data_IF_240968752082
#
_entry.id   IF_240968752082
#
_cell.length_a   1.000
_cell.length_b   1.000
_cell.length_c   1.000
_cell.angle_alpha   90.00
_cell.angle_beta   90.00
_cell.angle_gamma   90.00
#
_symmetry.space_group_name_H-M   'P 1'
#
loop_
_entity.id
_entity.type
_entity.pdbx_description
1 polymer ?
#
# COMPACT_ATOMS: atom_id res chain seq x y z
N UNK A 1 -7.21 -12.88 9.16
CA UNK A 1 -7.16 -12.20 8.18
C UNK A 1 -5.84 -11.63 7.79
N UNK A 2 -5.30 -11.36 8.47
CA UNK A 2 -3.91 -11.02 8.19
C UNK A 2 -2.55 -11.82 7.50
N UNK A 3 -2.47 -12.54 8.12
CA UNK A 3 -1.76 -14.01 7.50
C UNK A 3 -2.58 -14.55 6.49
N UNK A 4 -3.43 -14.53 5.73
CA UNK A 4 -4.02 -15.33 5.09
C UNK A 4 -3.74 -14.05 3.20
N UNK A 5 -3.74 -12.57 3.62
CA UNK A 5 -3.09 -11.87 2.98
C UNK A 5 -1.30 -11.28 2.75
N UNK A 6 -0.96 -11.59 4.31
CA UNK A 6 0.81 -11.09 4.80
C UNK A 6 0.99 -11.77 5.10
N UNK A 7 2.51 -12.28 4.46
CA UNK A 7 3.78 -13.16 5.09
C UNK A 7 4.78 -11.65 6.23
N UNK A 8 4.18 -11.76 7.36
CA UNK A 8 4.68 -10.43 8.17
C UNK A 8 6.73 -10.47 8.07
N UNK A 9 6.76 -11.42 8.03
CA UNK A 9 8.69 -11.68 7.73
C UNK A 9 9.21 -10.13 7.16
N UNK A 10 7.88 -10.45 5.73
CA UNK A 10 8.51 -9.21 5.13
C UNK A 10 8.28 -7.80 5.20
N UNK A 11 7.88 -7.16 6.43
CA UNK A 11 7.46 -6.31 6.88
C UNK A 11 8.32 -5.02 8.01
N UNK A 12 8.85 -4.17 7.96
CA UNK A 12 9.57 -3.87 9.26
C UNK A 12 8.79 -3.96 10.39
N UNK A 13 7.23 -3.76 10.43
CA UNK A 13 6.63 -3.52 11.79
C UNK A 13 5.84 -4.94 11.78
N UNK A 14 5.94 -6.07 11.86
CA UNK A 14 5.18 -7.17 12.34
C UNK A 14 4.32 -6.92 13.21
N UNK A 15 4.57 -6.35 14.37
CA UNK A 15 3.71 -6.55 15.60
C UNK A 15 2.48 -5.68 15.84
N UNK A 16 2.55 -4.64 14.36
CA UNK A 16 1.73 -3.86 14.53
C UNK A 16 0.46 -4.54 13.97
N UNK A 17 0.60 -6.02 13.40
CA UNK A 17 -0.71 -6.61 13.23
C UNK A 17 -1.36 -7.54 14.25
N UNK A 18 -1.88 -6.86 14.92
CA UNK A 18 -2.47 -7.81 16.23
C UNK A 18 -3.69 -7.92 16.08
N UNK A 19 -4.40 -7.11 15.18
CA UNK A 19 -5.85 -6.72 14.77
C UNK A 19 -6.27 -7.06 13.48
N UNK A 20 -7.12 -6.52 13.02
CA UNK A 20 -7.41 -6.30 11.34
C UNK A 20 -6.24 -5.45 10.70
N UNK A 21 -5.79 -5.82 9.78
CA UNK A 21 -4.82 -5.03 8.97
C UNK A 21 -5.42 -4.01 8.92
N UNK A 22 -6.04 -3.65 8.54
CA UNK A 22 -6.55 -1.99 8.41
C UNK A 22 -6.22 -1.05 9.35
N UNK A 23 -6.62 -2.01 10.52
CA UNK A 23 -6.22 -0.72 11.53
C UNK A 23 -4.67 0.05 11.86
N UNK A 24 -3.84 -0.87 11.09
CA UNK A 24 -2.33 -0.74 10.90
C UNK A 24 -2.37 1.36 10.49
N UNK A 25 -3.30 1.55 9.39
CA UNK A 25 -3.60 2.75 8.68
C UNK A 25 -3.72 3.76 9.73
N UNK A 26 -4.93 3.27 10.97
CA UNK A 26 -5.08 4.53 12.19
C UNK A 26 -3.33 4.69 12.66
N UNK A 27 -2.83 3.55 12.85
CA UNK A 27 -1.82 4.20 13.69
C UNK A 27 -0.80 4.57 12.78
N UNK A 28 -0.64 4.18 11.62
CA UNK A 28 0.46 5.47 10.82
C UNK A 28 -0.32 7.02 10.53
N UNK A 29 -1.67 6.93 10.70
CA UNK A 29 -2.12 8.38 10.58
C UNK A 29 -2.13 9.02 12.14
N UNK A 30 -2.06 8.20 13.08
CA UNK A 30 -2.17 8.84 14.60
C UNK A 30 -0.98 8.48 15.43
N UNK A 31 -0.15 7.89 15.09
CA UNK A 31 1.17 7.62 15.89
C UNK A 31 2.59 7.24 15.27
N UNK A 32 2.58 8.09 14.33
CA UNK A 32 3.49 7.70 13.59
C UNK A 32 5.00 7.52 14.21
N UNK A 33 5.01 8.79 15.60
CA UNK A 33 6.29 8.61 16.17
C UNK A 33 6.74 7.32 17.08
N UNK A 34 5.74 6.68 17.54
CA UNK A 34 5.98 4.99 17.91
C UNK A 34 6.59 3.97 16.45
N UNK A 35 6.21 4.40 15.09
CA UNK A 35 7.48 3.88 14.02
C UNK A 35 9.12 4.20 14.36
N UNK A 36 8.84 5.83 14.33
CA UNK A 36 10.08 6.34 13.89
C UNK A 36 11.29 5.61 15.55
N UNK A 37 10.17 6.00 16.74
CA UNK A 37 11.06 5.29 17.59
C UNK A 37 11.33 3.81 18.08
N UNK A 38 10.46 2.71 17.04
CA UNK A 38 10.92 1.41 16.70
C UNK A 38 12.01 0.74 15.78
N UNK A 39 12.06 1.86 14.90
CA UNK A 39 13.47 1.98 13.80
C UNK A 39 15.08 1.52 13.84
N UNK A 40 15.32 0.52 13.48
CA UNK A 40 17.07 0.20 13.74
C UNK A 40 17.73 1.01 13.35
N UNK A 41 19.06 0.87 14.16
CA UNK A 41 20.02 2.19 13.73
C UNK A 41 20.54 2.60 12.53
N UNK A 42 20.36 1.50 11.67
CA UNK A 42 20.70 1.99 10.32
C UNK A 42 20.17 3.16 9.84
N UNK A 43 18.65 3.39 10.02
CA UNK A 43 17.85 4.71 9.66
C UNK A 43 18.42 5.47 10.12
N UNK A 44 18.22 6.97 8.88
CA UNK A 44 18.36 8.20 9.77
C UNK A 44 17.86 9.01 9.03
N UNK A 45 17.57 10.48 9.61
CA UNK A 45 16.79 11.26 9.48
C UNK A 45 17.29 11.96 7.73
N UNK A 46 16.85 11.63 6.47
CA UNK A 46 17.28 12.53 5.84
C UNK A 46 17.00 13.90 5.36
N UNK A 47 15.69 14.06 5.96
CA UNK A 47 14.96 15.62 5.84
C UNK A 47 13.96 15.58 7.08
N UNK A 48 13.68 16.57 7.61
CA UNK A 48 12.47 16.48 8.20
C UNK A 48 10.93 15.72 8.28
N UNK A 49 11.00 14.81 9.07
CA UNK A 49 10.33 13.75 9.46
C UNK A 49 10.44 12.46 8.28
N UNK A 50 11.49 12.30 7.43
CA UNK A 50 11.66 11.90 6.29
C UNK A 50 13.11 10.78 6.60
N UNK A 51 12.80 9.58 6.90
CA UNK A 51 13.13 7.97 7.30
C UNK A 51 13.86 7.51 6.39
N UNK A 52 14.95 7.50 6.15
CA UNK A 52 15.92 6.44 4.74
C UNK A 52 16.99 5.33 5.99
N UNK A 53 16.62 4.25 5.19
CA UNK A 53 18.05 3.24 5.20
C UNK A 53 19.31 3.13 4.45
N UNK A 54 20.53 2.78 4.54
CA UNK A 54 21.20 2.91 3.38
C UNK A 54 20.72 2.18 2.23
N UNK A 55 21.28 2.72 1.10
CA UNK A 55 21.54 2.59 -0.35
C UNK A 55 19.98 2.35 -0.74
N UNK A 56 19.05 3.53 -0.38
CA UNK A 56 17.80 4.26 -0.55
C UNK A 56 18.03 5.42 -1.46
N UNK A 57 17.38 4.54 -2.77
CA UNK A 57 17.90 5.75 -4.36
C UNK A 57 16.99 7.02 -4.36
N UNK A 58 17.15 8.20 -3.95
CA UNK A 58 15.88 9.32 -4.85
C UNK A 58 16.43 10.02 -5.91
N UNK A 59 15.32 10.46 -6.50
CA UNK A 59 15.38 11.24 -7.35
C UNK A 59 15.13 12.63 -7.52
N UNK A 60 16.36 13.47 -7.85
CA UNK A 60 16.20 15.24 -7.38
C UNK A 60 14.47 15.58 -7.95
N UNK A 61 14.39 14.79 -8.51
CA UNK A 61 13.00 15.59 -8.89
C UNK A 61 11.54 14.63 -8.26
N UNK A 62 12.01 13.43 -7.00
CA UNK A 62 10.68 13.29 -6.61
C UNK A 62 10.64 14.03 -5.53
N UNK A 63 9.90 13.83 -4.90
CA UNK A 63 9.13 14.87 -3.37
C UNK A 63 8.97 13.97 -2.74
N UNK A 64 9.06 13.89 -1.44
CA UNK A 64 8.85 13.13 -0.29
C UNK A 64 8.20 14.28 0.79
N UNK A 65 6.88 13.85 1.41
CA UNK A 65 6.48 14.88 2.52
C UNK A 65 6.55 13.81 3.66
N UNK A 66 6.94 14.10 4.88
CA UNK A 66 7.20 12.98 6.25
C UNK A 66 5.83 13.60 6.74
N UNK A 67 5.44 12.59 7.61
CA UNK A 67 6.28 11.65 7.95
C UNK A 67 6.40 10.54 7.01
N UNK A 68 7.95 10.21 6.72
CA UNK A 68 7.97 9.05 6.10
C UNK A 68 9.08 8.02 6.63
N UNK A 69 9.21 6.87 5.83
CA UNK A 69 9.91 5.62 6.71
C UNK A 69 10.37 4.99 5.30
N UNK A 70 11.35 4.75 4.63
CA UNK A 70 11.94 3.82 3.65
C UNK A 70 12.76 3.16 3.78
N UNK A 71 12.79 2.15 3.52
CA UNK A 71 13.71 0.76 3.90
C UNK A 71 14.50 0.76 2.62
N UNK A 72 15.99 -0.19 3.04
CA UNK A 72 16.99 -0.31 2.09
C UNK A 72 16.99 -0.85 0.89
N UNK A 73 17.70 -0.05 -0.07
CA UNK A 73 17.50 -0.71 -1.98
C UNK A 73 16.32 0.00 -2.49
N UNK A 74 15.49 0.67 -1.74
CA UNK A 74 13.94 0.99 -2.36
C UNK A 74 14.76 2.23 -3.31
N UNK A 75 14.12 2.34 -4.72
CA UNK A 75 14.06 3.61 -5.61
C UNK A 75 12.97 4.43 -5.71
N UNK A 76 12.85 5.44 -5.67
CA UNK A 76 12.21 7.13 -5.47
C UNK A 76 12.37 7.56 -7.14
N UNK A 77 11.46 7.04 -7.93
CA UNK A 77 11.96 7.46 -9.36
C UNK A 77 11.44 8.66 -9.55
N UNK A 78 11.86 9.67 -10.27
CA UNK A 78 11.52 10.63 -11.04
C UNK A 78 10.13 10.87 -11.04
N UNK A 79 9.38 12.14 -10.40
CA UNK A 79 8.23 12.45 -10.17
C UNK A 79 7.41 12.21 -9.78
N UNK A 80 8.15 11.41 -8.84
CA UNK A 80 6.97 10.41 -7.46
C UNK A 80 6.73 10.96 -6.39
N UNK A 81 5.81 11.38 -6.17
CA UNK A 81 5.28 11.95 -5.00
C UNK A 81 4.61 11.32 -3.89
N UNK A 82 5.37 11.05 -2.75
CA UNK A 82 5.29 10.71 -1.38
C UNK A 82 4.73 11.45 -0.43
N UNK A 83 3.57 11.55 0.06
CA UNK A 83 2.73 12.13 1.39
C UNK A 83 3.00 11.03 2.93
N UNK A 84 2.51 12.19 3.32
CA UNK A 84 2.35 11.69 4.42
C UNK A 84 1.95 10.18 5.00
N UNK A 85 2.42 9.94 6.26
CA UNK A 85 2.11 8.76 7.13
C UNK A 85 2.16 6.88 5.66
N UNK A 86 3.43 7.65 5.32
CA UNK A 86 3.88 6.62 4.15
C UNK A 86 4.98 5.58 5.22
N UNK A 87 4.90 4.43 4.83
CA UNK A 87 5.92 3.36 5.23
C UNK A 87 6.20 2.44 4.04
N UNK A 88 7.12 2.23 3.77
CA UNK A 88 8.08 1.74 1.90
C UNK A 88 8.82 0.63 2.67
N UNK A 89 8.90 -0.43 2.43
CA UNK A 89 9.81 -1.77 3.04
C UNK A 89 11.18 -1.68 1.96
N UNK A 90 11.67 -2.59 2.32
CA UNK A 90 13.06 -2.65 1.29
C UNK A 90 12.78 -3.45 -0.40
N UNK A 91 14.16 -2.70 -1.03
CA UNK A 91 13.86 -3.21 -2.32
C UNK A 91 12.44 -2.67 -3.36
N UNK A 92 12.00 -1.73 -2.51
CA UNK A 92 10.64 -0.65 -3.17
C UNK A 92 10.88 -0.17 -4.83
N UNK A 93 9.99 -0.64 -5.73
CA UNK A 93 10.10 0.95 -6.64
C UNK A 93 8.80 1.60 -6.74
N UNK A 94 9.11 2.98 -6.33
CA UNK A 94 7.89 4.02 -6.58
C UNK A 94 8.03 5.03 -7.66
N UNK A 95 7.80 4.27 -8.71
CA UNK A 95 8.13 5.05 -10.12
C UNK A 95 7.32 6.55 -10.13
N UNK A 96 7.78 6.82 -11.61
CA UNK A 96 7.45 7.81 -12.38
C UNK A 96 6.26 8.75 -12.02
N UNK A 97 5.81 9.81 -11.94
CA UNK A 97 4.46 10.23 -11.27
C UNK A 97 3.61 9.34 -10.57
N UNK A 98 4.03 8.50 -9.56
CA UNK A 98 3.01 7.62 -8.82
C UNK A 98 2.65 8.42 -7.14
N UNK A 99 1.79 8.86 -7.18
CA UNK A 99 1.54 8.96 -5.69
C UNK A 99 1.04 8.41 -4.85
N UNK A 100 1.77 8.24 -3.82
CA UNK A 100 1.45 7.18 -2.31
C UNK A 100 1.16 8.30 -1.15
N UNK A 101 0.30 7.82 -0.42
CA UNK A 101 -0.37 8.44 0.92
C UNK A 101 -0.85 7.24 2.04
N UNK A 102 -0.32 7.60 2.97
CA UNK A 102 -0.98 6.74 4.26
C UNK A 102 -1.21 5.59 3.67
N UNK A 103 0.13 5.06 3.38
CA UNK A 103 0.06 3.24 3.02
C UNK A 103 1.00 3.00 3.90
N UNK A 104 1.22 1.60 3.81
CA UNK A 104 1.97 0.73 4.12
C UNK A 104 2.53 -0.19 3.01
N UNK A 105 3.45 -0.54 2.70
CA UNK A 105 4.28 -1.07 1.27
C UNK A 105 5.14 -1.96 2.02
N UNK A 106 4.80 -3.30 1.88
CA UNK A 106 5.78 -4.60 2.07
C UNK A 106 7.35 -4.53 1.09
N UNK A 107 8.13 -5.53 1.83
CA UNK A 107 9.56 -5.73 0.41
C UNK A 107 9.22 -6.01 -0.72
N UNK A 108 9.82 -5.32 -1.85
CA UNK A 108 9.45 -5.73 -2.93
C UNK A 108 8.62 -5.40 -3.97
N UNK A 109 7.51 -4.57 -3.17
CA UNK A 109 6.55 -3.66 -3.80
C UNK A 109 7.16 -3.33 -5.46
N UNK A 110 6.13 -3.10 -6.21
CA UNK A 110 6.55 -2.15 -7.44
C UNK A 110 5.57 -1.23 -7.89
N UNK A 111 5.21 -0.19 -7.97
CA UNK A 111 4.63 0.70 -8.39
C UNK A 111 5.06 1.54 -9.16
N UNK A 112 5.38 1.13 -10.61
CA UNK A 112 6.34 1.91 -11.05
C UNK A 112 6.01 3.06 -12.10
N UNK A 113 4.75 3.23 -12.44
CA UNK A 113 4.37 4.05 -13.21
C UNK A 113 2.74 4.83 -13.23
N UNK A 114 2.83 6.11 -12.89
CA UNK A 114 1.35 6.81 -12.92
C UNK A 114 -0.13 5.98 -12.04
N UNK A 115 0.89 5.74 -11.17
CA UNK A 115 -0.14 5.12 -10.36
C UNK A 115 -0.29 5.99 -9.18
N UNK A 116 -1.92 5.76 -8.34
CA UNK A 116 -2.31 5.97 -6.96
C UNK A 116 -2.20 5.17 -5.78
N UNK A 117 -2.04 5.05 -4.69
CA UNK A 117 -1.73 4.51 -3.60
C UNK A 117 -2.25 5.29 -2.71
N UNK A 118 -3.20 5.17 -2.26
CA UNK A 118 -3.73 6.28 -0.99
C UNK A 118 -4.65 5.10 0.05
N UNK A 119 -4.38 5.29 0.89
CA UNK A 119 -4.77 4.25 2.32
C UNK A 119 -5.25 3.07 2.12
N UNK A 120 -3.84 2.34 1.91
CA UNK A 120 -3.76 1.21 1.30
C UNK A 120 -2.55 0.73 1.93
N UNK A 121 -2.77 -1.06 2.21
CA UNK A 121 -1.72 -2.14 2.55
C UNK A 121 -1.57 -2.81 0.98
N UNK A 122 -0.21 -2.78 1.27
CA UNK A 122 0.66 -3.94 -0.42
C UNK A 122 1.63 -5.23 0.14
N UNK A 123 1.26 -5.89 0.23
CA UNK A 123 2.07 -7.40 0.65
C UNK A 123 3.22 -7.27 -0.53
N UNK A 124 4.04 -8.27 0.37
CA UNK A 124 5.24 -8.73 0.14
C UNK A 124 5.57 -8.89 -1.87
N UNK A 125 6.21 -8.47 -2.41
CA UNK A 125 6.24 -8.60 -3.68
C UNK A 125 4.87 -7.99 -4.14
N UNK A 126 4.30 -7.13 -4.45
CA UNK A 126 2.71 -7.02 -5.16
C UNK A 126 2.92 -5.89 -5.95
N UNK A 127 2.73 -5.54 -7.26
CA UNK A 127 3.12 -5.42 -8.55
C UNK A 127 1.53 -4.66 -9.02
N UNK A 128 1.76 -3.15 -8.97
CA UNK A 128 0.50 -2.40 -9.95
C UNK A 128 1.18 -1.93 -11.31
N UNK A 129 0.73 -2.51 -12.07
CA UNK A 129 0.71 -1.60 -13.78
C UNK A 129 0.47 -0.42 -13.57
N UNK A 130 1.24 -0.29 -14.76
CA UNK A 130 0.89 1.18 -15.33
C UNK A 130 -0.43 1.67 -15.48
N UNK A 131 -0.79 2.92 -14.53
CA UNK A 131 -1.88 3.72 -14.66
C UNK A 131 -2.83 3.24 -13.31
N UNK A 132 -2.49 1.99 -12.86
CA UNK A 132 -3.54 1.46 -12.08
C UNK A 132 -3.49 2.41 -10.68
N UNK A 133 -5.35 2.21 -10.34
CA UNK A 133 -5.35 3.26 -9.34
C UNK A 133 -6.39 2.62 -7.90
N UNK A 134 -5.66 3.02 -6.58
CA UNK A 134 -6.05 1.86 -5.37
C UNK A 134 -7.45 3.46 -4.48
N UNK A 135 -8.30 3.50 -5.48
CA UNK A 135 -9.56 4.20 -5.12
C UNK A 135 -9.76 4.13 -3.64
N UNK A 136 -9.60 5.34 -2.84
CA UNK A 136 -10.07 5.35 -1.32
C UNK A 136 -11.38 6.06 -1.05
N UNK A 137 -11.86 6.87 -2.07
CA UNK A 137 -13.10 7.82 -1.17
C UNK A 137 -14.30 7.15 -1.81
N UNK A 138 -15.50 7.20 -1.60
CA UNK A 138 -16.94 6.64 -1.86
C UNK A 138 -17.58 8.30 -1.97
N UNK A 139 -18.51 8.36 -2.98
CA UNK A 139 -18.97 9.45 -3.43
C UNK A 139 -20.10 10.09 -2.80
N UNK A 140 -20.49 8.62 -2.14
CA UNK A 140 -21.51 9.47 -0.49
C UNK A 140 -21.39 9.95 0.92
N UNK A 141 -19.74 9.75 0.56
CA UNK A 141 -18.57 10.41 1.87
C UNK A 141 -19.34 9.09 2.85
N UNK A 142 -19.27 8.13 2.88
CA UNK A 142 -20.22 7.22 4.53
C UNK A 142 -19.00 6.17 4.46
N UNK A 143 -18.68 5.92 5.84
CA UNK A 143 -17.70 5.32 6.06
C UNK A 143 -17.34 3.83 5.25
N UNK A 144 -16.29 3.21 4.83
CA UNK A 144 -16.34 2.07 3.57
C UNK A 144 -15.90 0.75 4.36
N UNK A 145 -16.96 -0.28 3.78
CA UNK A 145 -16.74 -1.32 4.74
C UNK A 145 -16.00 -2.33 3.45
N UNK A 146 -15.39 -2.98 4.48
CA UNK A 146 -14.15 -4.23 4.16
C UNK A 146 -15.20 -5.57 4.36
N UNK A 147 -15.06 -6.09 3.04
CA UNK A 147 -15.59 -7.68 3.07
C UNK A 147 -14.43 -8.45 2.81
N UNK A 148 -15.01 -9.66 3.65
CA UNK A 148 -14.09 -10.71 3.20
C UNK A 148 -14.81 -12.17 3.26
N UNK A 149 -14.75 -12.78 2.03
CA UNK A 149 -16.01 -13.77 2.18
C UNK A 149 -17.59 -13.75 2.48
N UNK A 150 -18.02 -13.91 3.98
CA UNK A 150 -19.04 -13.66 3.75
C UNK A 150 -19.06 -12.66 5.11
N UNK A 151 -17.89 -12.61 5.51
CA UNK A 151 -17.83 -11.34 6.60
C UNK A 151 -17.89 -9.73 6.31
N UNK A 152 -18.46 -8.87 6.53
CA UNK A 152 -18.41 -7.22 6.16
C UNK A 152 -18.28 -6.99 7.78
N UNK A 153 -17.17 -5.94 7.44
CA UNK A 153 -16.80 -5.16 8.82
C UNK A 153 -16.80 -3.61 8.07
N UNK A 154 -16.85 -2.73 9.12
CA UNK A 154 -16.95 -1.42 9.02
C UNK A 154 -15.66 -0.74 9.35
N UNK A 155 -14.76 -0.15 8.44
CA UNK A 155 -13.39 0.05 8.66
C UNK A 155 -13.51 1.15 9.67
N UNK A 156 -14.31 2.02 10.38
CA UNK A 156 -14.38 3.07 10.64
C UNK A 156 -14.03 4.31 9.86
N UNK A 157 -13.18 4.50 8.68
CA UNK A 157 -12.77 5.37 7.71
C UNK A 157 -13.57 5.79 6.83
N UNK A 158 -13.58 7.21 6.82
CA UNK A 158 -14.54 7.58 5.21
C UNK A 158 -13.16 7.50 4.38
N UNK A 159 -12.30 7.36 4.35
CA UNK A 159 -11.20 6.86 3.00
C UNK A 159 -10.48 5.81 3.52
N UNK A 160 -10.10 4.53 2.65
CA UNK A 160 -9.52 3.40 2.75
C UNK A 160 -9.61 2.77 1.23
N UNK A 161 -8.52 2.31 0.97
CA UNK A 161 -8.31 1.72 -0.46
C UNK A 161 -8.17 0.58 -0.36
N UNK A 162 -7.28 -0.21 -0.52
CA UNK A 162 -7.66 -1.55 -0.66
C UNK A 162 -6.14 -2.54 0.64
N UNK A 163 -6.73 -3.38 0.24
CA UNK A 163 -5.56 -4.31 1.27
C UNK A 163 -4.96 -5.38 0.22
N UNK A 164 -4.01 -5.37 -0.77
CA UNK A 164 -3.51 -6.72 -1.82
C UNK A 164 -2.26 -7.49 -1.37
N UNK A 165 -3.04 -8.69 -1.13
CA UNK A 165 -2.02 -9.68 -0.86
C UNK A 165 -0.20 -9.99 -1.43
N UNK A 166 0.22 -10.68 -1.05
CA UNK A 166 1.23 -10.99 -0.98
C UNK A 166 1.39 -11.55 -2.81
N UNK A 167 2.36 -11.34 -3.49
CA UNK A 167 2.78 -11.63 -5.01
C UNK A 167 1.46 -10.78 -6.19
N UNK A 168 0.54 -10.60 -5.54
CA UNK A 168 -0.69 -9.77 -6.28
C UNK A 168 -0.31 -8.99 -7.35
N UNK A 169 -0.89 -9.45 -8.69
CA UNK A 169 -0.35 -8.54 -10.15
C UNK A 169 -1.81 -7.57 -10.07
N UNK A 170 -1.67 -6.75 -10.51
CA UNK A 170 -2.49 -5.65 -11.30
C UNK A 170 -2.28 -5.41 -11.91
N UNK A 171 -3.41 -5.62 -13.07
CA UNK A 171 -2.92 -5.03 -14.29
C UNK A 171 -3.14 -3.59 -14.70
N UNK A 172 -2.01 -3.05 -16.09
CA UNK A 172 -2.03 -1.70 -16.27
C UNK A 172 -3.59 -0.93 -16.14
N UNK A 173 -3.84 0.14 -15.95
CA UNK A 173 -4.78 1.28 -15.84
C UNK A 173 -6.32 0.23 -15.59
N UNK A 174 -6.06 -0.59 -13.99
CA UNK A 174 -6.89 -1.26 -13.47
C UNK A 174 -7.41 -0.34 -11.86
N UNK A 175 -8.58 -0.05 -12.11
CA UNK A 175 -8.84 0.37 -10.55
C UNK A 175 -9.76 -0.24 -9.78
N UNK A 176 -9.36 -0.35 -8.53
CA UNK A 176 -9.61 -0.81 -7.51
C UNK A 176 -10.60 0.23 -6.58
N UNK A 177 -11.65 -0.48 -6.23
CA UNK A 177 -12.67 0.21 -5.60
C UNK A 177 -12.54 0.15 -4.08
N UNK A 178 -12.82 1.25 -2.92
CA UNK A 178 -12.54 1.38 -1.75
C UNK A 178 -12.37 0.26 -1.05
N UNK A 179 -12.28 -0.12 -0.08
CA UNK A 179 -12.23 -0.76 0.65
C UNK A 179 -12.62 -2.69 -0.35
N UNK A 180 -11.13 -2.83 -1.03
CA UNK A 180 -11.28 -4.24 -1.56
C UNK A 180 -10.12 -4.73 -0.83
N UNK A 181 -10.39 -6.01 -0.86
CA UNK A 181 -9.27 -7.35 -0.18
C UNK A 181 -8.98 -8.08 -1.37
N UNK A 182 -7.72 -7.81 -1.55
CA UNK A 182 -7.31 -9.15 -3.03
C UNK A 182 -6.40 -9.42 -2.18
N UNK A 183 -6.72 -10.85 -2.54
CA UNK A 183 -5.84 -12.11 -1.88
C UNK A 183 -4.09 -12.68 -2.30
N UNK A 184 -4.06 -13.46 -2.05
CA UNK A 184 -1.86 -13.36 -2.19
C UNK A 184 -2.60 -14.06 -3.73
N UNK A 185 -1.32 -13.71 -4.60
CA UNK A 185 -1.17 -14.07 -6.22
C UNK A 185 -2.15 -14.04 -6.73
N UNK A 186 -3.34 -13.02 -6.96
CA UNK A 186 -4.39 -12.47 -7.59
C UNK A 186 -3.71 -11.93 -8.87
N UNK A 187 -4.25 -12.15 -9.73
CA UNK A 187 -3.83 -11.36 -11.21
C UNK A 187 -5.27 -10.82 -11.56
N UNK A 188 -5.05 -9.72 -11.51
CA UNK A 188 -6.26 -8.79 -12.33
C UNK A 188 -5.67 -8.37 -13.72
N UNK A 189 -6.69 -8.79 -14.87
CA UNK A 189 -5.89 -8.38 -16.27
C UNK A 189 -6.45 -6.42 -16.59
N UNK A 190 -5.28 -6.37 -17.57
CA UNK A 190 -5.34 -4.92 -17.73
C UNK A 190 -6.73 -4.40 -18.11
N UNK A 191 -7.14 -2.95 -17.57
CA UNK A 191 -8.29 -2.14 -18.17
C UNK A 191 -9.71 -2.48 -16.91
N UNK A 192 -9.71 -3.71 -15.96
CA UNK A 192 -10.62 -4.21 -15.04
C UNK A 192 -10.87 -2.79 -13.75
N UNK A 193 -11.74 -2.87 -13.97
CA UNK A 193 -12.23 -2.14 -12.53
C UNK A 193 -13.00 -2.92 -11.75
N UNK A 194 -12.76 -3.41 -10.69
CA UNK A 194 -13.02 -4.45 -9.31
C UNK A 194 -13.13 -4.29 -8.04
N UNK A 195 -13.90 -4.74 -7.18
CA UNK A 195 -13.69 -4.63 -5.72
C UNK A 195 -14.49 -5.87 -5.06
N UNK A 196 -14.35 -5.37 -3.54
CA UNK A 196 -14.89 -6.59 -2.48
C UNK A 196 -13.47 -7.09 -2.26
N UNK A 197 -14.18 -8.39 -1.83
CA UNK A 197 -13.27 -9.46 -1.65
C UNK A 197 -13.13 -10.39 -2.94
N UNK A 198 -11.52 -10.68 -3.55
CA UNK A 198 -11.24 -11.04 -4.51
C UNK A 198 -10.37 -12.57 -3.94
N UNK A 199 -10.78 -13.88 -3.76
CA UNK A 199 -9.49 -14.95 -3.11
C UNK A 199 -8.29 -15.19 -3.59
N UNK A 200 -7.53 -15.67 -2.78
CA UNK A 200 -6.20 -15.63 -3.04
C UNK A 200 -6.22 -16.91 -4.45
N UNK A 201 -5.20 -16.79 -5.15
CA UNK A 201 -4.67 -17.90 -6.69
C UNK A 201 -5.97 -17.50 -7.83
N UNK A 202 -6.91 -16.41 -7.93
CA UNK A 202 -7.92 -16.04 -8.69
C UNK A 202 -7.16 -14.98 -9.74
N UNK A 203 -7.65 -15.32 -10.68
CA UNK A 203 -7.57 -14.47 -12.63
C UNK A 203 -8.92 -13.95 -12.64
N UNK A 204 -8.75 -12.06 -12.56
CA UNK A 204 -10.12 -11.44 -12.76
C UNK A 204 -9.60 -11.43 -13.87
N UNK A 205 -10.63 -11.17 -15.55
CA UNK A 205 -9.86 -11.12 -16.43
C UNK A 205 -11.81 -10.10 -17.17
N UNK A 206 -12.49 -9.56 -15.97
CA UNK A 206 -13.34 -8.77 -16.40
C UNK A 206 -13.76 -7.90 -15.24
N UNK A 207 -14.34 -6.83 -15.02
CA UNK A 207 -14.50 -5.78 -14.29
C UNK A 207 -15.85 -7.01 -13.23
N UNK A 208 -15.70 -6.74 -12.24
CA UNK A 208 -16.47 -7.40 -11.40
C UNK A 208 -16.59 -6.79 -10.12
N UNK A 209 -18.33 -6.20 -9.46
CA UNK A 209 -18.71 -5.32 -9.13
C UNK A 209 -19.72 -6.09 -7.92
N UNK A 210 -18.99 -6.58 -6.43
CA UNK A 210 -19.45 -6.68 -5.62
C UNK A 210 -20.47 -6.14 -4.47
#
# INVERSE_FOLDING_TARGET
>A
MTNQLFDLNYTLFPHLFQDEPWHVLNLLENQFDAFISALPNAYFEWKPGVWLEENVSVATTAFIEGPAIIGSGTEIRHGAFIRKNVVIGNHCVIGNSTEVKNALLFDGVQIPHFNYVGDSILGFKAHLGAGAILSNFRFDGKNIAIRTGQAKFNSGRNKMGSLIGDYAEIGANCVILPGSVIGKNVQIYPLVSTGGFIPENTIVKKSIFG
#
